data_IF_742686223778
#
_entry.id   IF_742686223778
#
_cell.length_a   1.000
_cell.length_b   1.000
_cell.length_c   1.000
_cell.angle_alpha   90.00
_cell.angle_beta   90.00
_cell.angle_gamma   90.00
#
_symmetry.space_group_name_H-M   'P 1'
#
loop_
_entity.id
_entity.type
_entity.pdbx_description
1 polymer ?
#
# COMPACT_ATOMS: atom_id res chain seq x y z
N UNK A 1 22.15 7.97 13.21
CA UNK A 1 21.96 6.51 13.35
C UNK A 1 20.17 6.84 13.49
N UNK A 2 19.39 7.06 12.13
CA UNK A 2 18.30 7.76 11.99
C UNK A 2 17.08 6.96 12.77
N UNK A 3 16.15 6.98 13.43
CA UNK A 3 15.65 5.81 14.15
C UNK A 3 14.74 5.80 13.21
N UNK A 4 14.54 5.52 12.04
CA UNK A 4 13.16 4.47 11.16
C UNK A 4 11.89 4.45 12.28
N UNK A 5 11.19 5.89 13.18
CA UNK A 5 9.88 5.56 13.46
C UNK A 5 8.56 4.66 12.19
N UNK A 6 8.85 3.50 12.45
CA UNK A 6 8.44 2.51 11.59
C UNK A 6 6.59 2.94 11.52
N UNK A 7 5.95 3.59 10.45
CA UNK A 7 4.94 3.76 11.01
C UNK A 7 3.70 2.66 11.13
N UNK A 8 2.59 3.26 11.38
CA UNK A 8 1.77 1.99 11.50
C UNK A 8 1.56 1.31 10.29
N UNK A 9 1.49 2.19 9.29
CA UNK A 9 1.37 1.51 7.73
C UNK A 9 2.43 0.65 7.48
N UNK A 10 3.61 1.19 7.80
CA UNK A 10 4.72 -0.06 7.24
C UNK A 10 5.17 -1.15 8.31
N UNK A 11 4.37 -1.32 9.43
CA UNK A 11 3.94 -2.21 10.27
C UNK A 11 3.11 -3.32 9.68
N UNK A 12 2.13 -2.39 8.59
CA UNK A 12 1.15 -3.35 8.24
C UNK A 12 1.30 -4.08 6.89
N UNK A 13 2.08 -3.04 6.67
CA UNK A 13 2.30 -3.80 5.26
C UNK A 13 3.77 -4.62 4.52
N UNK A 14 4.57 -4.52 6.39
CA UNK A 14 5.79 -5.28 6.16
C UNK A 14 5.88 -6.58 5.22
N UNK A 15 5.14 -7.08 5.99
CA UNK A 15 5.16 -9.08 5.57
C UNK A 15 4.86 -8.71 3.89
N UNK A 16 4.32 -7.58 3.01
CA UNK A 16 4.29 -7.76 1.48
C UNK A 16 5.46 -6.96 0.44
N UNK A 17 6.37 -6.15 1.71
CA UNK A 17 7.39 -5.61 0.90
C UNK A 17 7.96 -6.70 -0.10
N UNK A 18 8.68 -8.18 0.52
CA UNK A 18 9.25 -8.63 -0.62
C UNK A 18 8.89 -8.80 -2.12
N UNK A 19 7.15 -9.24 -1.76
CA UNK A 19 6.80 -9.58 -2.67
C UNK A 19 5.95 -8.44 -3.82
N UNK A 20 7.04 -7.03 -3.39
CA UNK A 20 6.60 -6.09 -4.50
C UNK A 20 5.56 -6.14 -5.05
N UNK A 21 5.26 -6.10 -6.80
CA UNK A 21 4.08 -6.16 -7.26
C UNK A 21 2.93 -6.90 -7.23
N UNK A 22 3.43 -8.08 -6.83
CA UNK A 22 2.67 -9.40 -6.56
C UNK A 22 1.82 -8.79 -4.75
N UNK A 23 2.84 -8.45 -3.74
CA UNK A 23 1.83 -7.99 -2.73
C UNK A 23 1.32 -6.39 -2.61
N UNK A 24 0.78 -6.00 -3.65
CA UNK A 24 0.34 -4.46 -3.85
C UNK A 24 -0.97 -4.72 -3.43
N UNK A 25 -1.99 -5.70 -3.89
CA UNK A 25 -3.56 -5.71 -3.19
C UNK A 25 -3.33 -6.13 -1.84
N UNK A 26 -2.87 -7.38 -1.40
CA UNK A 26 -3.01 -7.44 0.15
C UNK A 26 -2.52 -6.28 1.17
N UNK A 27 -1.33 -5.32 0.63
CA UNK A 27 -1.23 -4.26 1.14
C UNK A 27 -1.95 -2.93 1.11
N UNK A 28 -2.33 -2.44 -0.04
CA UNK A 28 -3.87 -1.88 0.21
C UNK A 28 -5.11 -2.22 0.89
N UNK A 29 -5.05 -3.67 0.85
CA UNK A 29 -6.17 -4.14 1.91
C UNK A 29 -5.75 -3.80 3.25
N UNK A 30 -4.50 -4.15 3.63
CA UNK A 30 -3.83 -3.90 5.04
C UNK A 30 -4.34 -2.62 5.53
N UNK A 31 -3.38 -1.25 4.39
CA UNK A 31 -3.49 -0.16 4.91
C UNK A 31 -4.96 0.40 5.01
N UNK A 32 -5.98 0.19 4.21
CA UNK A 32 -7.56 0.12 4.21
C UNK A 32 -8.22 -0.59 4.97
N UNK A 33 -7.91 -1.61 6.11
CA UNK A 33 -8.00 -1.88 7.35
C UNK A 33 -7.93 -0.83 8.28
N UNK A 34 -6.92 -0.51 8.08
CA UNK A 34 -6.18 0.56 9.51
C UNK A 34 -6.81 1.90 9.48
N UNK A 35 -6.80 2.65 7.91
CA UNK A 35 -7.27 4.05 7.64
C UNK A 35 -8.66 4.12 7.64
N UNK A 36 -9.24 2.96 6.95
CA UNK A 36 -10.99 2.98 6.25
C UNK A 36 -11.03 3.31 5.30
N UNK A 37 -9.81 4.42 4.55
CA UNK A 37 -9.62 4.45 3.34
C UNK A 37 -8.61 4.67 2.81
N UNK A 38 -7.49 5.09 1.37
CA UNK A 38 -6.83 4.75 0.91
C UNK A 38 -6.37 6.16 0.81
N UNK A 39 -5.81 7.51 1.09
CA UNK A 39 -5.79 8.66 0.96
C UNK A 39 -4.22 8.39 -0.15
N UNK A 40 -3.84 9.37 -1.41
CA UNK A 40 -2.68 9.79 -2.35
C UNK A 40 -1.66 9.99 -0.79
N UNK A 41 -1.57 9.81 -0.09
CA UNK A 41 0.03 9.88 0.55
C UNK A 41 -0.14 8.73 1.47
N UNK A 42 -0.92 7.30 1.35
CA UNK A 42 -0.85 6.50 1.92
C UNK A 42 -0.51 5.71 0.62
N UNK A 43 -1.46 5.71 -1.00
CA UNK A 43 -0.92 5.10 -1.93
C UNK A 43 0.43 5.40 -2.38
N UNK A 44 1.63 6.55 -1.99
CA UNK A 44 2.41 7.23 -2.44
C UNK A 44 3.43 6.18 -1.53
N UNK A 45 2.87 6.09 0.06
CA UNK A 45 4.11 5.30 1.15
C UNK A 45 4.16 3.92 0.17
N UNK A 46 2.51 3.12 0.08
CA UNK A 46 2.97 1.68 -0.74
C UNK A 46 3.73 1.99 -1.67
N UNK A 47 3.65 2.67 -2.35
CA UNK A 47 4.62 2.72 -4.07
C UNK A 47 5.85 2.88 -3.57
N UNK A 48 6.21 3.02 -2.58
CA UNK A 48 7.70 3.51 -2.39
C UNK A 48 8.00 2.33 -1.55
N UNK A 49 7.18 1.97 -0.96
CA UNK A 49 7.60 0.74 0.63
C UNK A 49 7.69 -0.87 -0.76
N UNK A 50 6.66 -0.79 -1.25
CA UNK A 50 6.83 -2.03 -2.30
C UNK A 50 7.84 -1.50 -3.62
N UNK A 51 8.64 -0.78 -3.86
CA UNK A 51 9.31 -0.04 -4.68
C UNK A 51 8.65 -0.40 -6.25
N UNK A 52 7.35 -0.45 -6.21
CA UNK A 52 6.56 -0.20 -7.57
C UNK A 52 6.43 1.09 -8.17
N UNK A 53 5.63 1.57 -9.65
CA UNK A 53 5.55 3.05 -9.88
C UNK A 53 3.93 3.16 -9.09
N UNK A 54 3.44 4.31 -8.63
CA UNK A 54 2.59 4.54 -8.29
C UNK A 54 1.09 4.61 -8.91
N UNK A 55 1.36 4.75 -10.59
CA UNK A 55 0.67 4.44 -11.43
C UNK A 55 0.27 2.84 -11.35
N UNK A 56 1.05 1.64 -11.08
CA UNK A 56 0.68 0.68 -10.91
C UNK A 56 -0.39 0.42 -9.56
N UNK A 57 -0.49 1.53 -8.59
CA UNK A 57 -1.11 1.87 -7.44
C UNK A 57 -2.44 2.06 -7.44
N UNK A 58 -2.21 3.32 -8.55
CA UNK A 58 -3.72 4.00 -9.11
C UNK A 58 -4.19 2.99 -9.46
N UNK A 59 -3.84 2.02 -10.58
CA UNK A 59 -4.51 1.08 -11.62
C UNK A 59 -4.88 -0.11 -10.67
N UNK A 60 -4.42 -0.45 -9.65
CA UNK A 60 -5.05 -1.65 -8.46
C UNK A 60 -5.94 -1.05 -8.14
N UNK A 61 -6.02 0.26 -7.44
CA UNK A 61 -7.42 1.06 -6.47
C UNK A 61 -8.26 1.19 -7.62
N UNK A 62 -8.02 1.51 -8.54
CA UNK A 62 -9.34 1.99 -9.89
C UNK A 62 -9.75 0.86 -10.10
N UNK A 63 -9.13 -0.57 -10.19
CA UNK A 63 -9.51 -1.80 -10.82
C UNK A 63 -10.61 -2.36 -9.48
N UNK A 64 -10.43 -2.40 -8.47
CA UNK A 64 -10.22 -3.21 -7.49
C UNK A 64 -11.77 -2.56 -7.11
N UNK A 65 -11.89 -1.00 -6.75
CA UNK A 65 -13.08 -0.08 -6.75
C UNK A 65 -14.01 -0.59 -7.63
N UNK A 66 -13.94 -1.50 -9.10
CA UNK A 66 -14.78 -1.88 -10.14
C UNK A 66 -15.35 -3.28 -9.94
N UNK A 67 -14.51 -4.28 -8.82
CA UNK A 67 -14.99 -5.30 -8.75
C UNK A 67 -15.75 -5.57 -7.43
N UNK A 68 -16.12 -4.17 -6.86
CA UNK A 68 -16.53 -4.55 -4.89
C UNK A 68 -17.85 -3.04 -5.56
N UNK A 69 -18.34 -2.97 -6.29
CA UNK A 69 -19.40 -1.88 -6.64
C UNK A 69 -20.71 -3.10 -6.40
#
# INVERSE_FOLDING_TARGET
MTVVETSALQTAIGSYIPLRRSGLLPALHAAQKLYGWISEDTATEIAKALRVPLADVHGVIEFYSLFYN
#
